data_IF_188966689508
#
_entry.id   IF_188966689508
#
_cell.length_a   1.000
_cell.length_b   1.000
_cell.length_c   1.000
_cell.angle_alpha   90.00
_cell.angle_beta   90.00
_cell.angle_gamma   90.00
#
_symmetry.space_group_name_H-M   'P 1'
#
loop_
_entity.id
_entity.type
_entity.pdbx_description
1 polymer ?
#
# COMPACT_ATOMS: atom_id res chain seq x y z
N UNK A 1 -18.88 -8.20 -7.90
CA UNK A 1 -18.74 -9.43 -8.63
C UNK A 1 -18.25 -10.37 -7.55
N UNK A 2 -17.22 -10.24 -7.14
CA UNK A 2 -16.15 -11.22 -6.32
C UNK A 2 -16.64 -11.75 -5.12
N UNK A 3 -17.83 -10.69 -4.31
CA UNK A 3 -18.56 -11.02 -3.17
C UNK A 3 -19.59 -12.42 -3.16
N UNK A 4 -19.81 -12.34 -4.49
CA UNK A 4 -21.14 -13.56 -5.25
C UNK A 4 -20.26 -14.85 -4.75
N UNK A 5 -18.72 -14.88 -5.22
CA UNK A 5 -18.34 -16.25 -5.18
C UNK A 5 -17.54 -16.78 -3.99
N UNK A 6 -17.43 -15.85 -3.24
CA UNK A 6 -16.51 -16.11 -1.77
C UNK A 6 -17.02 -15.08 -0.52
N UNK A 7 -17.46 -15.08 0.49
CA UNK A 7 -17.54 -14.11 1.73
C UNK A 7 -16.05 -13.96 2.19
N UNK A 8 -15.39 -14.54 2.09
CA UNK A 8 -13.66 -14.50 2.36
C UNK A 8 -13.25 -13.78 1.07
N UNK A 9 -12.97 -12.67 1.53
CA UNK A 9 -12.17 -11.94 0.40
C UNK A 9 -11.09 -11.01 0.96
N UNK A 10 -10.15 -10.97 0.61
CA UNK A 10 -8.68 -9.90 0.98
C UNK A 10 -8.30 -8.94 -0.38
N UNK A 11 -8.52 -7.60 0.18
CA UNK A 11 -8.11 -7.01 -1.12
C UNK A 11 -6.78 -6.73 -0.68
N UNK A 12 -5.41 -7.18 -1.86
CA UNK A 12 -4.70 -6.67 -1.94
C UNK A 12 -3.92 -5.90 -2.33
N UNK A 13 -4.71 -5.33 -3.24
CA UNK A 13 -4.24 -3.72 -3.64
C UNK A 13 -5.59 -3.31 -4.73
N UNK A 14 -5.69 -1.55 -5.32
CA UNK A 14 -6.88 -1.14 -6.02
C UNK A 14 -7.52 -2.50 -6.95
N UNK A 15 -6.85 -2.91 -7.48
CA UNK A 15 -6.81 -4.11 -8.44
C UNK A 15 -6.59 -5.27 -8.31
N UNK A 16 -6.46 -6.14 -7.36
CA UNK A 16 -5.89 -7.18 -7.06
C UNK A 16 -6.35 -7.79 -5.20
N UNK A 17 -7.28 -9.10 -5.69
CA UNK A 17 -8.31 -9.68 -4.25
C UNK A 17 -7.64 -11.24 -3.84
N UNK A 18 -7.35 -11.69 -3.52
CA UNK A 18 -7.93 -12.79 -3.27
C UNK A 18 -8.98 -13.84 -2.54
N UNK A 19 -9.45 -14.95 -2.89
CA UNK A 19 -10.62 -15.65 -2.25
C UNK A 19 -10.39 -16.40 -1.83
N UNK A 20 -10.97 -16.95 -0.48
CA UNK A 20 -10.73 -18.11 0.17
C UNK A 20 -12.14 -19.29 -0.69
N UNK A 21 -11.98 -20.37 -1.40
CA UNK A 21 -12.78 -21.03 -2.11
C UNK A 21 -12.99 -22.14 -1.31
N UNK A 22 -12.51 -22.21 -0.60
CA UNK A 22 -12.43 -23.73 0.26
C UNK A 22 -13.51 -24.27 0.52
N UNK A 23 -14.77 -23.80 1.26
CA UNK A 23 -16.09 -23.54 1.54
C UNK A 23 -16.83 -23.63 0.35
N UNK A 24 -16.51 -22.80 -0.79
CA UNK A 24 -17.57 -22.72 -2.01
C UNK A 24 -18.00 -23.93 -2.74
N UNK A 25 -17.61 -25.15 -2.52
CA UNK A 25 -17.12 -26.34 -3.91
C UNK A 25 -19.09 -26.50 -3.84
N UNK A 26 -19.91 -26.49 -3.00
CA UNK A 26 -21.23 -26.68 -3.20
C UNK A 26 -21.87 -25.87 -4.15
N UNK A 27 -21.07 -24.87 -4.01
CA UNK A 27 -22.15 -23.40 -5.13
C UNK A 27 -21.52 -23.31 -6.16
N UNK A 28 -20.38 -24.62 -6.47
CA UNK A 28 -19.52 -24.12 -8.00
C UNK A 28 -19.83 -25.44 -8.67
N UNK A 29 -20.13 -26.05 -9.75
CA UNK A 29 -19.05 -27.31 -10.43
C UNK A 29 -17.67 -27.54 -10.20
N UNK A 30 -17.17 -26.64 -10.25
CA UNK A 30 -15.77 -26.91 -9.92
C UNK A 30 -15.21 -25.01 -9.76
N UNK A 31 -14.07 -25.48 -9.01
CA UNK A 31 -13.40 -24.13 -8.46
C UNK A 31 -12.86 -23.39 -9.97
N UNK A 32 -12.57 -24.29 -11.07
CA UNK A 32 -12.17 -23.78 -12.27
C UNK A 32 -13.20 -23.00 -12.91
N UNK A 33 -14.53 -23.91 -13.23
CA UNK A 33 -15.60 -22.81 -13.84
C UNK A 33 -16.38 -21.61 -12.91
N UNK A 34 -16.08 -21.66 -11.82
CA UNK A 34 -16.41 -20.23 -11.09
C UNK A 34 -15.34 -19.46 -11.12
N UNK A 35 -14.21 -19.58 -12.05
CA UNK A 35 -13.02 -18.51 -11.90
C UNK A 35 -13.54 -18.44 -13.13
N UNK A 36 -14.13 -19.25 -14.24
CA UNK A 36 -14.34 -18.96 -15.57
C UNK A 36 -15.65 -17.65 -15.83
N UNK A 37 -16.55 -18.41 -15.01
CA UNK A 37 -17.66 -17.37 -14.91
C UNK A 37 -17.32 -16.15 -14.06
N UNK A 38 -16.92 -15.85 -12.86
CA UNK A 38 -15.54 -14.78 -12.60
C UNK A 38 -15.49 -13.49 -13.78
N UNK A 39 -14.46 -14.54 -14.56
CA UNK A 39 -13.78 -13.85 -15.23
C UNK A 39 -14.80 -13.34 -16.48
N UNK A 40 -15.57 -14.02 -17.39
CA UNK A 40 -16.54 -13.64 -17.83
C UNK A 40 -17.70 -11.86 -17.53
N UNK A 41 -18.01 -12.22 -16.12
CA UNK A 41 -18.48 -11.29 -15.57
C UNK A 41 -17.88 -9.82 -15.73
N UNK A 42 -16.67 -10.11 -15.69
CA UNK A 42 -15.65 -9.01 -15.23
C UNK A 42 -15.70 -8.20 -16.57
N UNK A 43 -15.83 -8.67 -17.56
CA UNK A 43 -15.84 -8.88 -19.05
C UNK A 43 -17.02 -7.83 -19.31
N UNK A 44 -18.15 -8.78 -19.26
CA UNK A 44 -19.43 -8.20 -19.35
C UNK A 44 -19.96 -7.13 -18.56
N UNK A 45 -19.72 -7.05 -17.41
CA UNK A 45 -19.91 -5.83 -16.65
C UNK A 45 -19.19 -4.41 -16.78
N UNK A 46 -17.97 -4.80 -16.47
CA UNK A 46 -16.93 -3.66 -16.35
C UNK A 46 -16.11 -3.27 -17.94
N UNK A 47 -16.26 -4.25 -19.03
CA UNK A 47 -15.72 -4.32 -19.99
C UNK A 47 -13.76 -4.15 -20.07
N UNK A 48 -13.61 -5.04 -18.71
CA UNK A 48 -12.09 -5.05 -18.25
C UNK A 48 -11.82 -7.17 -18.32
N UNK A 49 -10.37 -6.66 -18.83
CA UNK A 49 -10.22 -8.42 -18.40
C UNK A 49 -9.38 -8.59 -16.98
N UNK A 50 -8.93 -9.82 -16.60
CA UNK A 50 -8.86 -10.19 -15.82
C UNK A 50 -7.88 -11.49 -15.69
N UNK A 51 -6.44 -11.62 -14.90
CA UNK A 51 -6.16 -12.99 -14.70
C UNK A 51 -6.57 -13.88 -13.72
N UNK A 52 -6.38 -14.81 -13.51
CA UNK A 52 -7.03 -15.63 -12.28
C UNK A 52 -5.63 -16.58 -12.09
N UNK A 53 -5.35 -16.92 -11.13
CA UNK A 53 -4.32 -17.86 -10.40
C UNK A 53 -5.04 -18.39 -9.50
N UNK A 54 -5.24 -19.76 -9.44
CA UNK A 54 -5.64 -20.81 -8.23
C UNK A 54 -4.24 -21.68 -7.67
N UNK A 55 -4.38 -21.78 -6.56
CA UNK A 55 -3.18 -22.86 -5.91
C UNK A 55 -4.36 -22.98 -4.68
N UNK A 56 -3.44 -23.68 -3.49
CA UNK A 56 -3.44 -24.22 -2.69
C UNK A 56 -3.16 -23.30 -1.21
N UNK A 57 -2.75 -22.07 -1.61
CA UNK A 57 -2.46 -20.86 -0.67
C UNK A 57 -1.86 -19.68 -1.69
N UNK A 58 -2.46 -18.44 -1.10
CA UNK A 58 -1.98 -16.88 -1.04
C UNK A 58 -0.22 -17.14 -2.66
N UNK A 59 0.06 -17.36 -2.04
CA UNK A 59 1.51 -17.71 -3.21
C UNK A 59 1.50 -17.77 -3.96
N UNK A 60 0.83 -19.42 -3.98
CA UNK A 60 0.93 -20.58 -5.12
C UNK A 60 -0.38 -19.28 -6.14
N UNK A 61 -1.23 -19.03 -6.04
CA UNK A 61 -2.34 -18.23 -6.45
C UNK A 61 -1.93 -17.13 -7.20
N UNK A 62 -1.14 -16.35 -6.08
CA UNK A 62 -0.62 -14.97 -6.89
C UNK A 62 0.42 -15.29 -7.91
N UNK A 63 1.49 -16.24 -7.77
CA UNK A 63 2.47 -16.84 -8.76
C UNK A 63 1.75 -17.07 -10.27
N UNK A 64 0.68 -18.20 -10.15
CA UNK A 64 0.14 -18.83 -10.98
C UNK A 64 -0.47 -17.49 -12.13
N UNK A 65 -1.73 -16.28 -11.14
CA UNK A 65 -2.00 -15.22 -11.68
C UNK A 65 -1.46 -14.59 -12.27
N UNK A 66 0.42 -14.32 -12.45
CA UNK A 66 0.78 -13.02 -12.68
C UNK A 66 1.37 -13.89 -14.07
N UNK A 67 1.98 -15.79 -14.32
CA UNK A 67 2.37 -16.22 -15.08
C UNK A 67 1.19 -16.17 -16.57
N UNK A 68 -0.02 -15.83 -15.84
CA UNK A 68 -1.25 -16.14 -16.72
C UNK A 68 -1.91 -14.63 -17.36
N UNK A 69 -0.91 -13.69 -16.81
CA UNK A 69 -1.28 -12.56 -17.86
C UNK A 69 -0.98 -12.32 -18.82
N UNK A 70 -1.90 -11.45 -19.92
CA UNK A 70 -2.80 -10.92 -19.90
C UNK A 70 -3.99 -11.92 -19.49
N UNK A 71 -4.90 -11.93 -19.04
CA UNK A 71 -6.21 -12.62 -19.34
C UNK A 71 -6.18 -13.74 -18.64
N UNK A 72 -5.35 -15.10 -18.05
CA UNK A 72 -5.46 -16.08 -18.13
C UNK A 72 -6.10 -16.40 -16.96
N UNK A 73 -6.02 -18.00 -17.19
CA UNK A 73 -6.44 -18.66 -16.09
C UNK A 73 -5.43 -20.02 -15.83
N UNK A 74 -4.63 -20.01 -14.59
CA UNK A 74 -3.88 -20.86 -14.40
C UNK A 74 -4.06 -21.72 -12.81
N UNK A 75 -4.06 -22.93 -12.87
CA UNK A 75 -4.71 -23.39 -12.17
C UNK A 75 -3.50 -24.23 -11.69
N UNK A 76 -3.16 -24.06 -10.14
CA UNK A 76 -1.74 -24.91 -9.80
C UNK A 76 -2.19 -25.96 -8.91
N UNK A 77 -2.02 -27.88 -8.58
CA UNK A 77 -2.47 -28.83 -7.77
C UNK A 77 -1.19 -28.41 -6.85
N UNK A 78 -1.59 -29.29 -5.59
CA UNK A 78 0.02 -29.47 -4.71
C UNK A 78 1.00 -29.98 -5.00
N UNK A 79 0.39 -31.15 -6.03
CA UNK A 79 1.22 -32.05 -6.99
C UNK A 79 2.00 -31.63 -7.77
N UNK A 80 2.22 -30.14 -8.43
CA UNK A 80 2.81 -29.71 -9.08
C UNK A 80 3.26 -28.13 -8.63
N UNK A 81 3.16 -27.78 -7.79
CA UNK A 81 4.25 -26.84 -7.01
C UNK A 81 5.54 -27.33 -7.13
N UNK A 82 6.60 -28.10 -7.09
CA UNK A 82 7.76 -28.04 -7.09
C UNK A 82 8.29 -27.82 -8.53
N UNK A 83 7.60 -28.47 -8.95
CA UNK A 83 7.74 -28.23 -10.98
C UNK A 83 7.40 -26.99 -11.34
N UNK A 84 6.22 -26.21 -10.78
CA UNK A 84 5.99 -25.04 -11.05
C UNK A 84 7.16 -23.74 -10.70
N UNK A 85 7.49 -23.96 -9.02
CA UNK A 85 8.82 -23.45 -8.79
C UNK A 85 9.80 -23.22 -9.58
N UNK A 86 10.27 -24.29 -10.05
CA UNK A 86 11.63 -24.83 -10.45
C UNK A 86 11.44 -23.80 -11.97
N UNK A 87 10.62 -23.48 -12.56
CA UNK A 87 10.49 -22.99 -13.86
C UNK A 87 10.39 -21.35 -13.61
N UNK A 88 10.44 -21.19 -12.43
CA UNK A 88 9.96 -19.46 -11.78
C UNK A 88 11.03 -18.47 -11.51
N UNK A 89 11.81 -17.52 -12.23
CA UNK A 89 12.63 -16.41 -12.06
C UNK A 89 12.38 -16.20 -10.44
N UNK A 90 13.33 -15.80 -9.74
CA UNK A 90 13.55 -15.88 -8.40
C UNK A 90 12.79 -14.31 -8.23
N UNK A 91 13.00 -13.19 -9.18
CA UNK A 91 12.40 -11.86 -9.02
C UNK A 91 11.17 -11.80 -9.43
N UNK A 92 10.26 -12.75 -9.27
CA UNK A 92 9.07 -13.04 -9.40
C UNK A 92 8.04 -12.94 -7.92
N UNK A 93 9.12 -13.54 -7.05
CA UNK A 93 8.19 -13.92 -5.70
C UNK A 93 7.90 -12.37 -5.14
N UNK A 94 6.46 -12.18 -4.49
CA UNK A 94 6.76 -10.86 -4.05
C UNK A 94 7.05 -10.76 -2.93
N UNK A 95 7.82 -9.23 -3.31
CA UNK A 95 9.16 -9.18 -1.74
C UNK A 95 10.65 -9.11 -1.93
N UNK A 96 10.62 -9.69 -3.38
CA UNK A 96 11.77 -9.75 -3.52
C UNK A 96 11.88 -8.88 -4.87
N UNK A 97 12.64 -7.62 -4.18
CA UNK A 97 12.80 -6.65 -5.33
C UNK A 97 14.11 -6.70 -5.74
N UNK A 98 14.86 -5.98 -7.16
CA UNK A 98 15.99 -5.93 -7.50
C UNK A 98 17.01 -6.14 -6.33
N UNK A 99 17.17 -5.21 -5.11
CA UNK A 99 18.52 -5.29 -4.32
C UNK A 99 18.83 -7.09 -3.62
N UNK A 100 17.43 -7.65 -3.57
CA UNK A 100 17.33 -9.00 -2.88
C UNK A 100 17.51 -10.00 -4.21
N UNK A 101 17.09 -9.57 -4.83
CA UNK A 101 17.00 -11.03 -6.06
C UNK A 101 18.94 -10.86 -6.45
N UNK A 102 19.39 -9.77 -6.46
CA UNK A 102 21.17 -9.38 -7.13
C UNK A 102 21.62 -10.17 -5.61
N UNK A 103 21.48 -9.86 -4.35
CA UNK A 103 21.83 -11.09 -3.37
C UNK A 103 21.74 -12.33 -3.40
N UNK A 104 20.60 -12.75 -4.13
CA UNK A 104 20.25 -14.16 -4.03
C UNK A 104 20.81 -14.99 -5.39
N UNK A 105 20.88 -14.04 -5.96
CA UNK A 105 21.92 -14.62 -7.31
C UNK A 105 23.22 -14.40 -7.26
N UNK A 106 24.09 -13.48 -6.43
CA UNK A 106 25.44 -13.74 -5.95
C UNK A 106 25.22 -15.33 -4.86
N UNK A 107 24.42 -15.78 -4.45
CA UNK A 107 24.22 -17.09 -3.76
C UNK A 107 24.03 -18.42 -4.76
N UNK A 108 23.77 -18.08 -5.89
CA UNK A 108 23.89 -19.19 -7.41
C UNK A 108 22.04 -19.36 -7.12
N UNK A 109 21.38 -18.69 -6.60
CA UNK A 109 19.75 -18.99 -6.23
C UNK A 109 19.40 -17.80 -7.60
N UNK A 110 19.00 -18.47 -8.53
CA UNK A 110 18.68 -18.08 -9.82
C UNK A 110 16.62 -18.39 -10.21
N UNK A 111 16.31 -19.62 -9.35
CA UNK A 111 14.86 -20.12 -9.25
C UNK A 111 13.88 -19.51 -7.87
N UNK A 112 12.47 -19.95 -8.16
CA UNK A 112 11.76 -20.17 -7.03
C UNK A 112 12.27 -21.44 -5.94
N UNK A 113 12.57 -22.58 -7.01
CA UNK A 113 12.69 -24.09 -6.61
C UNK A 113 13.99 -23.90 -6.26
N UNK A 114 15.40 -23.24 -6.45
CA UNK A 114 16.30 -23.07 -5.94
C UNK A 114 16.54 -21.99 -4.50
N UNK A 115 15.54 -21.36 -4.09
CA UNK A 115 15.41 -21.09 -3.15
C UNK A 115 15.43 -21.78 -1.76
N UNK A 116 13.94 -22.60 -1.99
CA UNK A 116 13.88 -23.85 -1.23
C UNK A 116 14.48 -25.02 -1.31
N UNK A 117 15.43 -25.09 -2.00
CA UNK A 117 16.65 -25.68 -1.97
C UNK A 117 17.82 -25.38 -1.36
N UNK A 118 18.02 -24.30 -1.20
CA UNK A 118 18.98 -23.35 -1.06
C UNK A 118 19.44 -23.99 1.29
N UNK A 119 20.33 -24.23 2.04
CA UNK A 119 20.26 -24.52 3.00
C UNK A 119 19.74 -23.17 4.26
N UNK A 120 18.92 -23.52 4.73
CA UNK A 120 17.85 -22.10 5.56
C UNK A 120 18.63 -21.54 6.62
N UNK A 121 19.76 -22.39 7.04
CA UNK A 121 20.78 -21.32 7.70
C UNK A 121 21.67 -20.36 7.34
N UNK A 122 22.20 -20.85 5.88
CA UNK A 122 22.95 -20.15 5.36
C UNK A 122 21.68 -18.95 4.68
N UNK A 123 20.40 -19.03 4.60
CA UNK A 123 19.62 -17.58 4.45
C UNK A 123 19.13 -17.02 5.44
N UNK A 124 19.12 -17.71 6.79
CA UNK A 124 19.03 -16.55 7.57
C UNK A 124 20.20 -16.14 8.07
N UNK A 125 21.49 -16.49 8.06
CA UNK A 125 22.93 -15.64 8.37
C UNK A 125 23.03 -15.00 6.92
N UNK A 126 22.86 -14.20 6.13
CA UNK A 126 22.88 -13.35 4.72
C UNK A 126 21.44 -12.77 5.17
N UNK A 127 20.23 -13.06 4.94
CA UNK A 127 19.19 -11.95 5.36
C UNK A 127 18.35 -11.58 6.51
N UNK A 128 18.70 -12.52 7.67
CA UNK A 128 18.08 -12.54 8.97
C UNK A 128 16.49 -13.10 8.82
N UNK A 129 15.57 -12.49 9.54
CA UNK A 129 14.38 -13.62 9.56
C UNK A 129 13.97 -13.81 8.24
N UNK A 130 14.28 -12.80 7.00
CA UNK A 130 13.53 -12.74 5.94
C UNK A 130 13.76 -14.27 5.39
N UNK A 131 15.17 -14.57 5.85
CA UNK A 131 15.63 -16.09 4.91
C UNK A 131 15.07 -17.27 5.40
N UNK A 132 14.11 -17.21 6.39
CA UNK A 132 13.66 -18.50 6.74
C UNK A 132 12.52 -18.28 6.03
N UNK A 133 11.48 -16.99 5.85
CA UNK A 133 10.44 -16.65 5.03
C UNK A 133 10.37 -17.47 3.57
N UNK A 134 11.72 -16.60 2.92
CA UNK A 134 11.93 -17.00 1.51
C UNK A 134 12.31 -18.16 1.21
N UNK A 135 13.14 -18.90 2.57
CA UNK A 135 13.07 -20.47 2.02
C UNK A 135 11.69 -21.10 1.90
N UNK A 136 10.62 -20.82 3.16
CA UNK A 136 9.33 -21.51 3.12
C UNK A 136 8.65 -21.13 1.44
N UNK A 137 8.88 -19.69 1.30
CA UNK A 137 7.80 -19.16 -0.14
C UNK A 137 9.31 -19.88 -1.32
N UNK A 138 9.81 -20.65 -1.38
CA UNK A 138 10.88 -21.73 -2.39
C UNK A 138 10.32 -23.23 -2.18
N UNK A 139 9.59 -23.63 -1.38
CA UNK A 139 8.91 -24.70 -0.79
C UNK A 139 7.29 -25.01 -1.27
N UNK A 140 6.85 -23.23 -1.81
CA UNK A 140 5.66 -23.30 -1.88
C UNK A 140 4.95 -23.04 -0.98
N UNK A 141 5.60 -22.91 0.45
CA UNK A 141 4.39 -23.08 2.08
C UNK A 141 4.08 -21.58 1.96
N UNK A 142 3.15 -21.41 2.32
CA UNK A 142 2.18 -20.00 2.61
C UNK A 142 0.93 -20.46 3.62
N UNK A 143 1.47 -20.13 4.85
CA UNK A 143 0.02 -20.38 6.07
C UNK A 143 -0.70 -18.91 5.74
N UNK A 144 -0.44 -17.77 5.62
CA UNK A 144 -0.88 -16.95 5.82
C UNK A 144 -2.21 -16.96 4.84
N UNK A 145 -3.37 -16.97 6.18
CA UNK A 145 -4.81 -16.72 5.86
C UNK A 145 -5.53 -15.50 4.98
N UNK A 146 -6.53 -15.86 3.92
CA UNK A 146 -7.13 -14.94 3.52
C UNK A 146 -7.86 -14.03 4.50
N UNK A 147 -7.81 -13.02 4.47
CA UNK A 147 -8.09 -11.59 5.93
C UNK A 147 -9.40 -11.34 5.51
N UNK A 148 -10.57 -11.50 5.34
CA UNK A 148 -12.08 -10.81 5.27
C UNK A 148 -11.68 -8.73 5.44
N UNK A 149 -12.48 -8.45 4.30
CA UNK A 149 -12.61 -6.85 4.00
C UNK A 149 -13.16 -6.48 5.30
N UNK A 150 -12.14 -5.53 5.86
CA UNK A 150 -12.66 -4.75 7.26
C UNK A 150 -12.17 -5.89 8.68
N UNK A 151 -11.48 -6.80 8.71
CA UNK A 151 -10.96 -7.58 9.35
C UNK A 151 -9.40 -7.15 9.57
N UNK A 152 -8.82 -6.63 8.34
CA UNK A 152 -7.15 -6.43 8.62
C UNK A 152 -6.79 -5.24 9.80
N UNK A 153 -5.13 -5.63 9.92
CA UNK A 153 -4.80 -4.73 10.89
C UNK A 153 -5.31 -3.60 10.85
N UNK A 154 -5.08 -2.56 11.80
CA UNK A 154 -5.03 -1.32 11.55
C UNK A 154 -3.79 -0.55 10.80
N UNK A 155 -3.96 0.31 10.11
CA UNK A 155 -2.80 1.16 8.80
C UNK A 155 -1.99 1.86 10.03
N UNK A 156 -0.87 1.21 9.57
CA UNK A 156 0.30 1.86 9.80
C UNK A 156 0.47 3.46 9.74
N UNK A 157 0.27 4.07 9.16
CA UNK A 157 0.64 5.34 8.30
C UNK A 157 -0.40 5.71 6.61
N UNK A 158 -0.36 6.48 6.94
CA UNK A 158 -0.89 7.67 5.99
C UNK A 158 -0.55 8.64 5.18
N UNK A 159 -0.27 8.48 3.77
CA UNK A 159 0.68 9.34 2.91
C UNK A 159 -0.02 9.67 1.69
N UNK A 160 0.79 10.99 1.07
CA UNK A 160 -0.09 11.15 -0.35
C UNK A 160 1.35 11.31 -0.67
N UNK A 161 1.49 11.09 -2.57
CA UNK A 161 1.97 11.80 -2.87
C UNK A 161 1.93 12.45 -4.57
N UNK A 162 2.45 13.47 -4.82
CA UNK A 162 2.20 14.37 -5.91
C UNK A 162 3.84 15.06 -6.80
N UNK A 163 3.78 14.51 -7.99
CA UNK A 163 4.33 14.73 -8.81
C UNK A 163 4.00 16.29 -9.36
N UNK A 164 4.93 17.09 -9.24
CA UNK A 164 4.61 18.23 -10.06
C UNK A 164 4.13 18.43 -11.19
N UNK A 165 3.60 19.33 -11.74
CA UNK A 165 3.66 19.15 -13.23
C UNK A 165 4.87 19.73 -13.58
N UNK A 166 5.33 20.49 -13.31
CA UNK A 166 6.88 21.15 -13.69
C UNK A 166 7.79 21.06 -12.13
N UNK A 167 9.02 20.76 -12.92
CA UNK A 167 10.04 21.02 -11.47
C UNK A 167 10.37 22.12 -11.75
N UNK A 168 9.99 22.16 -9.81
CA UNK A 168 10.29 23.65 -9.31
C UNK A 168 11.42 23.57 -8.03
N UNK A 169 12.05 24.93 -8.02
CA UNK A 169 12.73 25.16 -6.55
C UNK A 169 11.93 26.54 -6.41
N UNK A 170 10.87 26.66 -6.17
CA UNK A 170 10.24 27.89 -5.92
C UNK A 170 9.10 27.64 -4.83
N UNK A 171 9.56 28.42 -3.62
CA UNK A 171 9.14 27.73 -2.27
C UNK A 171 8.00 28.20 -2.17
N UNK A 172 7.10 28.91 -2.61
CA UNK A 172 5.82 29.12 -2.93
C UNK A 172 4.97 28.24 -3.50
N UNK A 173 5.54 27.50 -4.55
CA UNK A 173 5.11 26.25 -5.38
C UNK A 173 5.13 25.08 -4.58
N UNK A 174 6.68 25.22 -3.76
CA UNK A 174 6.57 23.62 -2.67
C UNK A 174 5.61 24.10 -1.77
N UNK A 175 5.72 25.53 -1.18
CA UNK A 175 5.03 25.35 -0.17
C UNK A 175 3.35 25.30 -0.34
N UNK A 176 2.85 25.10 -1.33
CA UNK A 176 1.30 25.66 -2.15
C UNK A 176 1.21 23.34 -1.70
N UNK A 177 2.02 22.69 -2.72
CA UNK A 177 1.56 21.39 -2.42
C UNK A 177 1.85 20.94 -1.17
N UNK A 178 2.85 21.53 -0.52
CA UNK A 178 3.11 20.54 0.88
C UNK A 178 1.40 21.29 1.82
N UNK A 179 0.79 22.20 1.87
CA UNK A 179 -0.21 22.35 2.23
C UNK A 179 -0.94 21.10 1.67
N UNK A 180 -1.71 21.42 0.26
CA UNK A 180 -2.67 20.25 -0.49
C UNK A 180 -2.26 19.10 0.35
N UNK A 181 -1.64 18.68 0.57
CA UNK A 181 -0.59 17.26 0.64
C UNK A 181 -0.94 16.73 2.46
N UNK A 182 -0.40 18.00 3.00
CA UNK A 182 -1.22 18.18 4.79
C UNK A 182 -2.91 18.01 4.74
N UNK A 183 -3.51 18.29 4.06
CA UNK A 183 -4.96 18.80 4.28
C UNK A 183 -5.72 16.83 3.76
N UNK A 184 -5.04 16.59 2.84
CA UNK A 184 -5.25 15.20 2.05
C UNK A 184 -4.96 14.17 3.37
N UNK A 185 -4.04 14.19 3.55
CA UNK A 185 -3.50 13.54 4.54
C UNK A 185 -4.30 13.42 5.96
N UNK A 186 -4.43 14.67 6.89
CA UNK A 186 -5.51 14.95 7.58
C UNK A 186 -6.39 14.53 7.90
N UNK A 187 -7.42 14.63 6.55
CA UNK A 187 -8.58 14.31 5.90
C UNK A 187 -8.97 12.63 6.41
N UNK A 188 -7.74 12.04 5.68
CA UNK A 188 -7.54 10.38 6.02
C UNK A 188 -7.42 9.99 7.45
N UNK A 189 -7.01 10.82 7.93
CA UNK A 189 -6.08 10.61 9.79
C UNK A 189 -7.99 10.53 9.68
N UNK A 190 -8.43 11.95 10.04
CA UNK A 190 -9.95 12.06 10.78
C UNK A 190 -11.15 11.00 9.86
N UNK A 191 -11.35 10.91 8.98
CA UNK A 191 -11.97 10.13 8.63
C UNK A 191 -11.79 8.27 8.83
N UNK A 192 -10.39 7.98 9.62
CA UNK A 192 -10.38 6.95 10.50
C UNK A 192 -10.46 7.00 11.96
N UNK A 193 -10.43 8.06 12.24
CA UNK A 193 -10.83 8.60 13.51
C UNK A 193 -9.41 7.69 14.48
N UNK A 194 -8.37 8.41 13.49
CA UNK A 194 -6.64 8.10 14.05
C UNK A 194 -6.26 9.88 14.05
N UNK A 195 -4.97 9.62 14.89
CA UNK A 195 -3.74 10.91 14.99
C UNK A 195 -2.63 9.96 14.80
N UNK A 196 -2.09 10.69 14.64
CA UNK A 196 -0.24 10.31 14.20
C UNK A 196 0.82 11.34 14.51
N UNK A 197 1.80 10.39 15.26
CA UNK A 197 2.77 11.28 15.58
C UNK A 197 4.13 12.05 15.12
N UNK A 198 4.62 10.86 13.96
CA UNK A 198 4.88 11.06 13.00
C UNK A 198 4.99 11.46 11.81
N UNK A 199 5.49 12.96 10.97
CA UNK A 199 5.75 13.42 9.85
C UNK A 199 6.93 12.88 9.23
N UNK A 200 6.65 11.98 7.77
CA UNK A 200 7.82 11.61 7.51
C UNK A 200 7.52 12.83 5.53
N UNK A 201 8.38 13.89 5.14
CA UNK A 201 8.68 14.19 4.03
C UNK A 201 9.62 13.50 3.08
N UNK A 202 9.49 13.10 1.86
CA UNK A 202 9.96 12.74 0.96
C UNK A 202 9.85 13.56 -0.08
N UNK A 203 11.06 14.02 -0.95
CA UNK A 203 11.56 14.85 -2.23
C UNK A 203 12.18 14.05 -3.01
N UNK A 204 11.50 13.74 -4.14
CA UNK A 204 12.44 13.60 -5.13
C UNK A 204 12.85 14.87 -6.10
N UNK A 205 14.18 14.79 -6.48
CA UNK A 205 14.60 15.76 -7.63
C UNK A 205 14.28 15.48 -8.96
N UNK A 206 14.66 16.75 -10.00
CA UNK A 206 14.88 16.63 -11.13
C UNK A 206 15.79 15.40 -11.58
N UNK A 207 16.81 14.98 -11.02
CA UNK A 207 17.93 14.22 -11.32
C UNK A 207 17.11 12.77 -10.39
N UNK A 208 16.44 12.77 -10.31
CA UNK A 208 15.42 11.60 -9.80
C UNK A 208 15.70 10.96 -8.77
N UNK A 209 17.22 11.47 -7.98
CA UNK A 209 17.76 11.20 -6.52
C UNK A 209 16.63 12.00 -5.66
N UNK A 210 16.30 10.57 -4.61
CA UNK A 210 15.65 10.85 -3.33
C UNK A 210 16.16 11.06 -2.05
N UNK A 211 15.46 11.73 -1.20
CA UNK A 211 15.72 12.23 0.28
C UNK A 211 14.54 12.25 0.59
N UNK A 212 14.42 11.19 2.05
CA UNK A 212 13.44 11.11 3.30
C UNK A 212 13.90 11.82 4.38
N UNK A 213 12.83 13.03 5.09
CA UNK A 213 13.37 13.29 6.24
C UNK A 213 12.33 13.21 6.87
N UNK A 214 12.10 13.26 8.97
CA UNK A 214 11.04 12.68 9.30
C UNK A 214 11.57 13.15 10.54
N UNK A 215 10.07 13.64 11.36
CA UNK A 215 10.15 14.28 13.25
C UNK A 215 8.83 14.06 13.42
N UNK A 216 9.20 13.45 14.37
CA UNK A 216 8.31 13.51 15.59
C UNK A 216 7.57 14.38 16.62
N UNK A 217 6.10 14.77 16.80
CA UNK A 217 5.42 15.40 17.25
C UNK A 217 5.17 14.88 18.99
N UNK A 218 5.48 15.55 19.75
CA UNK A 218 5.37 15.05 21.43
C UNK A 218 3.52 15.06 21.46
N UNK A 219 2.70 16.03 20.58
CA UNK A 219 1.50 15.47 20.70
C UNK A 219 1.01 14.70 19.19
N UNK A 220 0.14 14.15 19.43
CA UNK A 220 -0.41 13.48 18.29
C UNK A 220 -1.65 14.19 17.77
N UNK A 221 -0.86 14.63 16.47
CA UNK A 221 -1.34 15.31 15.13
C UNK A 221 -2.81 14.52 14.03
N UNK A 222 -4.15 15.13 13.96
CA UNK A 222 -4.88 14.72 12.86
C UNK A 222 -5.36 16.03 12.32
N UNK A 223 -5.34 17.02 12.00
CA UNK A 223 -5.15 18.50 11.17
C UNK A 223 -4.21 18.66 10.35
N UNK A 224 -4.63 19.25 9.11
CA UNK A 224 -3.74 19.44 8.11
C UNK A 224 -2.43 20.59 8.49
N UNK A 225 -3.08 21.81 9.26
CA UNK A 225 -2.15 22.41 9.63
C UNK A 225 -1.30 22.41 10.71
N UNK A 226 -1.01 21.47 11.21
CA UNK A 226 -0.26 21.45 12.55
C UNK A 226 0.62 20.01 11.63
N UNK A 227 0.39 19.23 10.47
CA UNK A 227 1.14 18.39 9.57
C UNK A 227 1.89 19.38 8.68
N UNK A 228 1.09 20.02 8.32
CA UNK A 228 2.01 21.39 7.42
C UNK A 228 3.28 22.03 7.98
N UNK A 229 3.06 22.47 9.42
CA UNK A 229 3.60 23.10 10.07
C UNK A 229 4.86 22.19 10.01
N UNK A 230 4.79 20.99 10.44
CA UNK A 230 6.33 20.10 10.42
C UNK A 230 6.37 19.88 9.17
N UNK A 231 5.48 19.69 8.39
CA UNK A 231 6.90 19.32 6.81
C UNK A 231 7.10 20.68 6.23
N UNK A 232 6.75 22.05 6.74
CA UNK A 232 8.06 23.27 6.36
C UNK A 232 8.78 22.78 7.48
N UNK A 233 8.89 23.01 8.79
CA UNK A 233 10.07 22.42 9.25
C UNK A 233 11.27 21.52 8.84
N UNK A 234 10.61 20.51 8.94
CA UNK A 234 11.69 18.89 7.69
C UNK A 234 12.15 19.87 6.49
N UNK A 235 11.08 20.37 5.61
CA UNK A 235 11.74 21.33 4.52
C UNK A 235 12.71 22.26 4.67
N UNK A 236 12.59 22.72 5.70
CA UNK A 236 13.46 23.97 6.19
C UNK A 236 15.39 23.53 6.52
N UNK A 237 14.60 21.97 7.02
CA UNK A 237 16.29 21.27 7.43
C UNK A 237 16.69 20.77 5.97
N UNK A 238 15.91 20.88 4.92
CA UNK A 238 16.99 19.91 3.87
C UNK A 238 17.76 20.67 3.21
N UNK A 239 17.63 22.07 3.39
CA UNK A 239 18.29 23.41 2.62
C UNK A 239 18.77 23.60 1.45
N UNK A 240 17.75 22.68 0.69
CA UNK A 240 18.15 22.43 -0.71
C UNK A 240 17.57 23.36 -1.19
N UNK A 241 18.26 23.47 -2.82
CA UNK A 241 17.92 24.75 -3.77
C UNK A 241 17.61 23.66 -5.29
N UNK A 242 17.99 22.36 -5.19
CA UNK A 242 17.54 21.68 -6.57
C UNK A 242 16.20 22.19 -6.95
N UNK A 243 16.02 21.70 -8.02
CA UNK A 243 14.24 21.40 -8.20
C UNK A 243 13.92 20.54 -7.86
N UNK A 244 12.65 20.32 -7.23
CA UNK A 244 11.69 19.31 -6.85
C UNK A 244 10.76 18.55 -7.88
N UNK A 245 10.96 17.61 -8.87
CA UNK A 245 9.84 16.74 -9.38
C UNK A 245 8.97 15.80 -8.99
N UNK A 246 8.65 15.86 -7.35
CA UNK A 246 8.01 15.07 -6.61
C UNK A 246 7.84 15.00 -4.85
N UNK A 247 7.10 15.40 -4.26
CA UNK A 247 6.79 15.41 -2.67
C UNK A 247 5.72 14.38 -2.21
N UNK A 248 6.53 13.98 -1.48
CA UNK A 248 5.48 12.94 -0.77
C UNK A 248 5.07 12.97 0.94
N UNK A 249 4.18 13.45 1.42
CA UNK A 249 3.92 13.77 2.89
C UNK A 249 3.25 12.46 3.37
N UNK A 250 3.66 11.97 4.44
CA UNK A 250 2.98 10.94 5.47
C UNK A 250 3.16 11.05 6.75
N UNK A 251 2.20 10.62 7.51
CA UNK A 251 1.53 10.49 9.44
C UNK A 251 1.75 8.56 9.48
N UNK A 252 2.40 8.66 10.56
CA UNK A 252 2.95 7.10 10.96
C UNK A 252 2.87 7.70 12.96
N UNK A 253 3.33 6.48 13.14
CA UNK A 253 2.86 6.43 14.44
C UNK A 253 1.44 6.62 15.10
N UNK A 254 0.67 5.45 14.08
CA UNK A 254 -1.11 6.31 14.31
C UNK A 254 -1.56 5.37 15.69
N UNK A 255 -2.61 5.83 16.10
CA UNK A 255 -3.36 5.60 17.49
C UNK A 255 -4.70 6.17 17.30
N UNK A 256 -5.88 5.46 17.76
CA UNK A 256 -7.09 5.87 17.76
C UNK A 256 -7.61 7.26 18.62
N UNK A 257 -8.30 8.04 17.87
CA UNK A 257 -8.90 9.18 19.06
C UNK A 257 -9.53 8.71 20.05
N UNK A 258 -8.97 9.02 21.60
CA UNK A 258 -9.19 9.26 22.40
C UNK A 258 -10.22 9.46 22.79
N UNK A 259 -11.75 9.22 23.09
CA UNK A 259 -12.89 9.77 23.52
C UNK A 259 -12.96 10.50 24.50
N UNK A 260 -12.23 10.32 25.44
CA UNK A 260 -11.98 11.09 26.60
C UNK A 260 -11.27 12.48 26.69
N UNK A 261 -12.22 13.07 26.85
CA UNK A 261 -12.10 14.58 27.19
C UNK A 261 -10.70 15.13 27.95
N UNK A 262 -9.86 15.93 28.05
CA UNK A 262 -8.84 16.64 29.03
C UNK A 262 -9.71 16.99 29.80
N UNK A 263 -9.25 16.65 31.43
CA UNK A 263 -10.29 17.06 32.81
C UNK A 263 -9.87 18.93 32.56
N UNK A 264 -9.17 19.55 32.07
CA UNK A 264 -8.75 20.84 32.23
C UNK A 264 -8.52 21.86 31.10
N UNK A 265 -9.34 20.89 29.51
CA UNK A 265 -9.31 21.98 28.57
C UNK A 265 -10.56 22.15 28.02
N UNK A 266 -11.10 22.73 27.71
CA UNK A 266 -12.10 23.19 26.68
C UNK A 266 -11.90 23.00 25.48
N UNK A 267 -13.33 21.88 24.77
CA UNK A 267 -13.18 21.73 23.45
C UNK A 267 -12.46 23.03 22.95
N UNK A 268 -11.46 22.62 22.17
CA UNK A 268 -10.96 23.53 20.98
C UNK A 268 -12.03 23.82 19.83
N UNK A 269 -12.32 25.24 19.61
CA UNK A 269 -13.39 25.42 18.64
C UNK A 269 -12.64 25.20 17.04
N UNK A 270 -11.63 24.51 17.37
CA UNK A 270 -11.04 24.57 15.53
C UNK A 270 -11.61 22.79 15.46
N UNK A 271 -11.86 22.11 16.08
CA UNK A 271 -12.51 20.60 16.17
C UNK A 271 -13.13 20.78 15.08
N UNK A 272 -14.70 21.65 15.35
CA UNK A 272 -15.83 21.94 15.04
C UNK A 272 -15.61 22.55 13.28
N UNK A 273 -14.66 22.97 13.15
CA UNK A 273 -14.30 24.12 11.80
C UNK A 273 -13.59 22.75 10.85
N UNK A 274 -12.69 22.01 11.23
CA UNK A 274 -12.24 20.86 10.75
C UNK A 274 -13.77 19.59 10.13
N UNK A 275 -14.39 19.63 10.94
CA UNK A 275 -15.62 18.93 10.95
C UNK A 275 -16.42 19.50 9.95
N UNK A 276 -16.52 20.92 9.97
CA UNK A 276 -17.62 21.47 9.15
C UNK A 276 -17.02 21.19 7.74
N UNK A 277 -15.47 21.65 7.62
CA UNK A 277 -15.09 21.84 6.53
C UNK A 277 -15.36 20.43 5.43
N UNK A 278 -14.76 19.31 6.64
CA UNK A 278 -15.11 17.62 5.70
C UNK A 278 -16.15 17.60 5.33
N UNK A 279 -17.54 17.93 6.21
CA UNK A 279 -18.79 17.67 5.60
C UNK A 279 -19.07 18.41 4.46
N UNK A 280 -18.53 19.35 4.12
CA UNK A 280 -18.70 20.34 3.12
C UNK A 280 -17.79 19.61 1.59
N UNK A 281 -16.68 18.85 1.60
CA UNK A 281 -15.78 18.43 1.24
C UNK A 281 -16.00 16.84 0.90
N UNK A 282 -16.93 15.99 1.81
CA UNK A 282 -17.71 15.04 1.78
C UNK A 282 -18.55 15.12 0.78
N UNK A 283 -19.61 16.24 0.82
CA UNK A 283 -21.04 16.44 0.19
C UNK A 283 -21.00 16.49 -1.37
N UNK A 284 -19.75 17.84 -1.73
CA UNK A 284 -19.87 18.56 -3.00
C UNK A 284 -18.19 17.96 -3.44
N UNK A 285 -17.11 17.10 -2.99
CA UNK A 285 -16.00 17.10 -3.68
C UNK A 285 -14.67 17.35 -2.96
N UNK A 286 -13.93 16.81 -3.28
CA UNK A 286 -12.38 17.34 -2.93
C UNK A 286 -11.98 18.64 -3.25
N UNK A 287 -11.69 19.10 -2.03
CA UNK A 287 -11.16 20.58 -2.12
C UNK A 287 -12.69 21.75 -2.40
N UNK A 288 -13.12 21.57 -2.16
CA UNK A 288 -14.95 22.36 -2.54
C UNK A 288 -14.64 23.54 -1.41
N UNK A 289 -14.31 23.46 -0.30
CA UNK A 289 -13.98 24.54 0.73
C UNK A 289 -12.44 24.05 1.19
N UNK A 290 -11.57 24.72 1.04
CA UNK A 290 -10.09 24.86 1.21
C UNK A 290 -9.56 26.21 1.35
N UNK A 291 -8.42 26.45 2.19
CA UNK A 291 -7.33 27.69 2.44
C UNK A 291 -7.32 27.96 1.06
N UNK A 292 -7.60 29.42 1.60
CA UNK A 292 -7.40 30.78 0.49
C UNK A 292 -5.86 30.96 -0.07
N UNK A 293 -4.99 29.97 0.68
CA UNK A 293 -3.56 30.28 -0.21
C UNK A 293 -3.45 29.01 -0.84
N UNK A 294 -4.12 27.97 -1.28
CA UNK A 294 -4.41 27.10 -2.00
C UNK A 294 -4.75 27.03 -3.19
N UNK A 295 -5.61 28.51 -3.23
CA UNK A 295 -6.37 29.33 -4.41
C UNK A 295 -5.05 29.75 -5.35
N UNK A 296 -4.27 29.89 -4.77
CA UNK A 296 -2.77 30.99 -5.20
C UNK A 296 -1.77 30.09 -5.89
N UNK A 297 -2.26 28.71 -5.73
CA UNK A 297 -1.38 27.83 -6.31
C UNK A 297 -1.50 27.40 -7.54
N UNK A 298 -0.80 27.46 -8.41
CA UNK A 298 -0.77 26.94 -9.79
C UNK A 298 -1.40 25.46 -9.42
N UNK A 299 -2.21 25.23 -10.43
CA UNK A 299 -3.21 24.10 -10.74
C UNK A 299 -2.02 22.78 -11.28
#
# INVERSE_FOLDING_TARGET
ILREYSPHIEMASIDEAFLDMTHCRLLFPSPRRAAEAMKRRVIDELGLTCSVGMGPNKLIAKLASSQGKPDGLIVIRASEIPHFLDNLPIGQVRGIGPKREASLRSLGIQSCGDLGRFPTNLLKKRMGFWGERLHLMGLGIDETPVVPLGQGPDPKSFGHFVTLPQDSADLRVISGFLLRLSEQVGRRLRRNDLRGRRVTLTVRFSDFSALTRQQTSRDPIKNGKEIYRLALRIWGSIGNKRPVRLLGLGVSNLERTSKQFPLFSWPSKSGSLWDAMDRVNNKYGEFTLTWGSLHQSPK
#
